data_IF_407903895246
#
_entry.id   IF_407903895246
#
_cell.length_a   1.000
_cell.length_b   1.000
_cell.length_c   1.000
_cell.angle_alpha   90.00
_cell.angle_beta   90.00
_cell.angle_gamma   90.00
#
_symmetry.space_group_name_H-M   'P 1'
#
loop_
_entity.id
_entity.type
_entity.pdbx_description
1 polymer ?
#
# COMPACT_ATOMS: atom_id res chain seq x y z
N UNK A 1 -8.65 -4.15 -18.16
CA UNK A 1 -7.25 -5.24 -17.55
C UNK A 1 -6.42 -3.75 -17.30
N UNK A 2 -5.87 -4.52 -15.62
CA UNK A 2 -5.34 -3.82 -15.16
C UNK A 2 -3.61 -3.04 -15.73
N UNK A 3 -3.11 -2.27 -15.75
CA UNK A 3 -1.75 -2.10 -16.43
C UNK A 3 -0.66 -2.86 -15.66
N UNK A 4 -0.46 -3.41 -15.52
CA UNK A 4 0.85 -3.93 -14.04
C UNK A 4 0.00 -5.70 -14.24
N UNK A 5 -0.90 -6.12 -15.02
CA UNK A 5 -1.44 -7.53 -15.12
C UNK A 5 -0.08 -8.34 -15.53
N UNK A 6 0.69 -7.82 -16.17
CA UNK A 6 1.49 -8.43 -17.04
C UNK A 6 2.88 -8.89 -16.56
N UNK A 7 2.96 -8.67 -15.46
CA UNK A 7 4.45 -8.74 -14.72
C UNK A 7 4.36 -9.61 -13.13
N UNK A 8 2.63 -10.08 -13.22
CA UNK A 8 2.22 -10.96 -12.36
C UNK A 8 1.41 -12.30 -12.71
N UNK A 9 1.33 -12.49 -13.82
CA UNK A 9 0.02 -13.42 -14.38
C UNK A 9 0.18 -14.69 -14.82
N UNK A 10 1.89 -14.70 -14.64
CA UNK A 10 1.96 -16.24 -14.27
C UNK A 10 2.82 -16.40 -13.60
N UNK A 11 3.51 -17.78 -12.87
CA UNK A 11 3.88 -18.48 -11.97
C UNK A 11 5.03 -17.62 -11.85
N UNK A 12 6.00 -18.04 -12.86
CA UNK A 12 7.31 -17.31 -12.98
C UNK A 12 7.07 -15.91 -12.53
N UNK A 13 6.43 -15.32 -13.51
CA UNK A 13 6.56 -14.18 -13.34
C UNK A 13 5.98 -13.35 -11.74
N UNK A 14 5.35 -14.48 -10.67
CA UNK A 14 4.38 -14.23 -9.70
C UNK A 14 6.38 -14.56 -8.13
N UNK A 15 6.82 -15.45 -9.26
CA UNK A 15 8.19 -15.65 -8.25
C UNK A 15 8.81 -14.19 -8.39
N UNK A 16 8.93 -14.19 -9.57
CA UNK A 16 10.47 -12.82 -9.61
C UNK A 16 9.92 -11.33 -8.75
N UNK A 17 8.82 -11.36 -9.02
CA UNK A 17 7.93 -10.21 -7.87
C UNK A 17 8.03 -10.21 -6.96
N UNK A 18 7.89 -11.74 -6.39
CA UNK A 18 8.31 -11.96 -4.98
C UNK A 18 9.73 -11.74 -4.22
N UNK A 19 10.81 -11.77 -5.43
CA UNK A 19 12.02 -11.68 -5.07
C UNK A 19 12.37 -10.23 -5.38
N UNK A 20 11.74 -9.70 -6.10
CA UNK A 20 12.18 -8.31 -6.65
C UNK A 20 11.62 -7.17 -5.40
N UNK A 21 10.16 -7.74 -4.76
CA UNK A 21 9.74 -7.11 -3.53
C UNK A 21 9.70 -7.70 -1.95
N UNK A 22 10.53 -8.39 -2.27
CA UNK A 22 11.54 -9.46 -1.06
C UNK A 22 10.09 -9.84 0.19
N UNK A 23 9.51 -10.49 -0.89
CA UNK A 23 7.86 -10.77 0.01
C UNK A 23 8.52 -12.29 0.55
N UNK A 24 7.95 -12.39 1.70
CA UNK A 24 8.71 -13.58 2.51
C UNK A 24 8.39 -14.65 2.06
N UNK A 25 8.76 -16.00 1.65
CA UNK A 25 8.71 -17.03 0.89
C UNK A 25 7.56 -17.75 1.53
N UNK A 26 7.45 -17.57 3.06
CA UNK A 26 5.95 -18.39 3.38
C UNK A 26 5.10 -17.60 3.56
N UNK A 27 4.76 -16.55 2.44
CA UNK A 27 3.22 -16.38 2.17
C UNK A 27 2.60 -16.70 1.08
N UNK A 28 1.74 -17.35 0.70
CA UNK A 28 0.77 -17.63 -0.52
C UNK A 28 0.72 -16.03 -1.25
N UNK A 29 1.08 -15.88 -2.59
CA UNK A 29 1.27 -15.47 -3.73
C UNK A 29 0.56 -15.43 -4.07
N UNK A 30 -0.60 -15.15 -4.46
CA UNK A 30 -1.01 -14.90 -6.28
C UNK A 30 -2.36 -13.40 -6.62
N UNK A 31 -2.43 -13.64 -7.60
CA UNK A 31 -2.61 -12.70 -8.53
C UNK A 31 -4.54 -12.74 -8.31
N UNK A 32 -4.99 -11.77 -7.97
CA UNK A 32 -6.43 -11.67 -7.61
C UNK A 32 -7.42 -11.79 -9.22
N UNK A 33 -8.55 -12.71 -9.21
CA UNK A 33 -9.28 -13.45 -10.21
C UNK A 33 -10.49 -11.59 -9.80
N UNK A 34 -11.24 -11.86 -10.79
CA UNK A 34 -12.59 -10.60 -11.15
C UNK A 34 -13.65 -11.00 -9.71
N UNK A 35 -13.76 -11.87 -9.39
CA UNK A 35 -14.52 -12.28 -8.31
C UNK A 35 -13.96 -12.52 -7.10
N UNK A 36 -12.63 -12.00 -6.70
CA UNK A 36 -12.33 -11.73 -5.40
C UNK A 36 -12.28 -10.29 -5.05
N UNK A 37 -12.22 -10.43 -3.80
CA UNK A 37 -13.02 -9.12 -2.80
C UNK A 37 -11.61 -7.91 -2.46
N UNK A 38 -12.05 -7.16 -3.02
CA UNK A 38 -11.08 -6.11 -2.17
C UNK A 38 -10.78 -5.87 -0.56
N UNK A 39 -11.05 -6.64 -0.34
CA UNK A 39 -11.48 -6.81 1.39
C UNK A 39 -10.76 -7.75 1.90
N UNK A 40 -9.85 -7.70 2.98
CA UNK A 40 -9.08 -8.64 3.66
C UNK A 40 -9.68 -9.76 4.34
N UNK A 41 -9.31 -11.07 4.63
CA UNK A 41 -9.73 -11.45 5.61
C UNK A 41 -9.00 -12.38 6.70
N UNK A 42 -9.04 -13.00 7.32
CA UNK A 42 -8.61 -13.57 8.10
C UNK A 42 -6.75 -14.42 7.75
N UNK A 43 -7.23 -14.56 6.27
CA UNK A 43 -6.17 -15.56 5.78
C UNK A 43 -5.35 -14.90 4.28
N UNK A 44 -6.19 -13.64 4.45
CA UNK A 44 -5.56 -12.87 2.63
C UNK A 44 -5.81 -11.71 3.14
N UNK A 45 -4.63 -11.08 2.42
CA UNK A 45 -4.83 -9.52 2.16
C UNK A 45 -4.57 -8.79 0.73
N UNK A 46 -5.60 -8.45 0.06
CA UNK A 46 -5.31 -8.09 -1.30
C UNK A 46 -4.41 -6.89 -1.21
N UNK A 47 -3.66 -6.65 -2.52
CA UNK A 47 -2.75 -5.47 -2.89
C UNK A 47 -2.79 -4.84 -4.04
N UNK A 48 -2.57 -4.01 -4.31
CA UNK A 48 -2.56 -3.42 -5.51
C UNK A 48 -1.61 -3.31 -6.53
N UNK A 49 -1.16 -4.12 -7.05
CA UNK A 49 0.36 -4.07 -8.20
C UNK A 49 1.47 -3.07 -7.80
N UNK A 50 0.45 -2.06 -8.04
CA UNK A 50 1.07 -0.36 -8.65
C UNK A 50 1.37 0.00 -7.29
N UNK A 51 1.34 -0.75 -6.01
CA UNK A 51 1.66 0.45 -4.86
C UNK A 51 3.38 -0.57 -4.89
N UNK A 52 3.67 -1.63 -5.28
CA UNK A 52 5.32 -2.09 -5.58
C UNK A 52 5.66 -1.33 -6.54
N UNK A 53 5.13 -1.66 -7.23
CA UNK A 53 5.90 -0.98 -8.96
C UNK A 53 6.33 0.10 -9.16
N UNK A 54 5.06 1.11 -8.96
CA UNK A 54 5.70 2.51 -8.41
C UNK A 54 5.33 3.42 -7.59
N UNK A 55 4.71 2.46 -6.30
CA UNK A 55 4.95 3.54 -5.27
C UNK A 55 6.22 2.80 -3.90
N UNK A 56 6.84 2.01 -4.45
CA UNK A 56 8.01 1.75 -3.98
C UNK A 56 7.52 0.96 -2.29
N UNK A 57 6.50 0.42 -2.29
CA UNK A 57 6.17 -0.62 -1.40
C UNK A 57 6.91 -2.17 -1.33
N UNK A 58 7.66 -2.11 -0.04
CA UNK A 58 8.25 -3.55 0.00
C UNK A 58 8.29 -4.14 0.97
N UNK A 59 7.89 -5.71 1.20
CA UNK A 59 8.14 -6.60 2.55
C UNK A 59 9.70 -6.64 3.26
N UNK A 60 9.50 -7.09 4.60
CA UNK A 60 8.26 -6.67 5.26
C UNK A 60 7.77 -5.03 5.71
N UNK A 61 6.49 -4.83 5.03
CA UNK A 61 5.97 -3.67 5.51
C UNK A 61 6.18 -2.83 6.41
N UNK A 62 6.88 -1.66 6.26
CA UNK A 62 7.59 -0.75 7.24
C UNK A 62 6.86 -0.37 8.56
N UNK A 63 7.03 -0.57 9.92
CA UNK A 63 5.95 -0.80 11.03
C UNK A 63 5.05 0.63 10.87
N UNK A 64 5.54 1.82 9.97
CA UNK A 64 4.84 2.91 10.02
C UNK A 64 3.53 2.75 9.31
N UNK A 65 3.98 2.25 8.15
CA UNK A 65 2.91 2.01 7.25
C UNK A 65 1.95 1.23 7.28
N UNK A 66 1.80 0.15 8.14
CA UNK A 66 0.98 -0.74 8.88
C UNK A 66 0.32 0.32 10.19
N UNK A 67 0.97 0.87 10.99
CA UNK A 67 0.18 1.93 12.00
C UNK A 67 -0.44 2.66 11.15
N UNK A 68 -0.60 3.71 10.19
CA UNK A 68 -1.04 3.99 9.82
C UNK A 68 -2.18 3.30 9.12
N UNK A 69 -2.12 2.28 8.48
CA UNK A 69 -3.48 1.45 8.08
C UNK A 69 -4.49 0.96 9.28
N UNK A 70 -3.88 0.56 10.13
CA UNK A 70 -4.38 0.51 11.81
C UNK A 70 -4.76 1.54 12.64
N UNK A 71 -4.39 2.56 12.30
CA UNK A 71 -5.14 3.78 12.75
C UNK A 71 -6.36 4.17 12.31
N UNK A 72 -6.16 4.22 10.99
CA UNK A 72 -7.16 4.48 9.47
C UNK A 72 -8.50 3.59 9.57
N UNK A 73 -8.34 2.53 9.70
CA UNK A 73 -8.73 0.76 9.65
C UNK A 73 -8.84 0.69 8.24
N UNK A 74 -8.02 0.90 7.42
CA UNK A 74 -7.95 0.93 6.07
C UNK A 74 -7.48 -0.58 6.01
N UNK A 75 -7.42 -1.34 4.93
CA UNK A 75 -6.54 -2.07 4.25
C UNK A 75 -6.04 -1.55 2.86
N UNK A 76 -5.10 -2.24 2.35
CA UNK A 76 -4.12 -1.20 1.19
C UNK A 76 -5.29 -1.50 0.12
N UNK A 77 -6.07 -2.06 -0.47
CA UNK A 77 -6.96 -1.65 -1.67
C UNK A 77 -7.73 -0.73 -1.50
N UNK A 78 -7.88 -0.03 0.05
CA UNK A 78 -8.49 1.32 -0.31
C UNK A 78 -7.72 2.71 0.50
N UNK A 79 -6.38 2.76 -0.29
CA UNK A 79 -5.55 3.14 -0.25
C UNK A 79 -5.69 3.65 -1.89
N UNK A 80 -5.48 5.35 -2.05
CA UNK A 80 -5.10 5.61 -3.59
C UNK A 80 -4.09 5.72 -4.01
N UNK A 81 -3.46 5.52 -4.86
CA UNK A 81 -1.71 5.35 -5.50
C UNK A 81 -1.05 7.21 -4.65
N UNK A 82 -1.89 8.17 -4.29
CA UNK A 82 -0.88 9.72 -3.98
C UNK A 82 -0.70 8.99 -2.14
N UNK A 83 -1.91 8.42 -1.34
CA UNK A 83 -1.39 7.65 -0.29
C UNK A 83 -0.56 7.11 -0.37
N UNK A 84 -0.02 5.98 -1.12
CA UNK A 84 0.94 5.37 -1.00
C UNK A 84 2.22 6.08 -1.45
N UNK A 85 2.37 7.10 -2.39
CA UNK A 85 3.62 7.89 -2.65
C UNK A 85 3.61 8.80 -1.52
N UNK A 86 2.34 9.42 -0.45
CA UNK A 86 2.95 10.14 0.37
C UNK A 86 3.51 9.20 1.53
N UNK A 87 2.99 8.39 2.01
CA UNK A 87 3.28 6.98 3.26
C UNK A 87 5.00 6.30 2.73
N UNK A 88 5.09 6.27 1.83
CA UNK A 88 6.04 5.77 1.41
C UNK A 88 7.69 6.42 1.25
N UNK A 89 7.03 7.42 0.08
CA UNK A 89 7.92 9.02 0.02
C UNK A 89 8.07 9.39 1.79
N UNK A 90 7.33 9.55 2.85
CA UNK A 90 8.03 9.73 4.01
C UNK A 90 8.72 9.01 4.56
N UNK A 91 8.38 7.67 4.81
CA UNK A 91 9.16 6.73 5.27
C UNK A 91 10.62 6.46 4.67
N UNK A 92 11.17 6.72 3.42
CA UNK A 92 11.98 7.02 2.90
C UNK A 92 13.13 7.84 3.43
N UNK A 93 12.29 9.36 3.31
CA UNK A 93 12.84 10.25 3.90
C UNK A 93 13.22 10.15 4.91
N UNK A 94 12.10 9.93 6.03
CA UNK A 94 12.55 9.75 8.01
C UNK A 94 13.80 9.08 7.83
N UNK A 95 14.07 7.28 7.17
CA UNK A 95 15.21 6.91 6.85
C UNK A 95 16.25 7.53 6.82
N UNK A 96 16.34 8.33 5.36
CA UNK A 96 17.40 8.88 5.07
C UNK A 96 17.97 9.70 6.10
N UNK A 97 17.32 10.61 6.78
CA UNK A 97 17.29 11.68 7.80
C UNK A 97 18.04 11.16 8.90
N UNK A 98 17.72 9.77 9.52
CA UNK A 98 17.72 8.80 10.65
C UNK A 98 16.98 9.61 11.55
N UNK A 99 15.96 10.24 11.05
CA UNK A 99 15.07 11.04 12.34
C UNK A 99 13.74 9.96 12.35
N UNK A 100 12.70 10.41 13.67
CA UNK A 100 11.84 9.35 14.01
C UNK A 100 10.25 10.21 13.49
N UNK A 101 9.75 9.34 12.84
CA UNK A 101 7.99 10.14 12.82
C UNK A 101 7.11 9.27 13.62
N UNK A 102 6.50 9.73 14.32
CA UNK A 102 4.89 9.70 14.85
C UNK A 102 4.03 9.54 13.94
N UNK A 103 2.47 8.72 14.23
CA UNK A 103 1.50 9.30 13.46
C UNK A 103 0.95 10.84 13.99
N UNK A 104 1.18 11.20 14.77
CA UNK A 104 0.74 12.80 15.17
C UNK A 104 1.51 13.56 14.48
N UNK A 105 2.72 13.47 14.16
CA UNK A 105 3.68 14.15 13.25
C UNK A 105 3.02 14.70 11.86
N UNK A 106 2.79 12.95 11.15
CA UNK A 106 1.86 12.78 9.95
C UNK A 106 0.47 13.34 10.12
N UNK A 107 0.04 13.30 10.70
CA UNK A 107 -1.63 13.36 11.01
C UNK A 107 -1.79 15.42 11.57
N UNK A 108 -0.48 15.56 11.46
CA UNK A 108 -0.36 17.35 11.26
C UNK A 108 0.09 17.75 10.14
N UNK A 109 0.84 17.30 9.19
CA UNK A 109 1.19 17.25 7.56
C UNK A 109 -0.04 16.67 6.75
N UNK A 110 -1.01 15.82 7.35
CA UNK A 110 -1.77 15.03 6.50
C UNK A 110 -3.12 15.04 6.72
N UNK A 111 -4.13 15.04 6.27
CA UNK A 111 -5.36 14.66 6.40
C UNK A 111 -5.64 13.16 5.28
N UNK A 112 -6.11 12.43 6.17
CA UNK A 112 -7.00 11.33 5.30
C UNK A 112 -8.29 11.68 4.97
N UNK A 113 -8.72 11.75 3.68
CA UNK A 113 -9.73 12.05 3.06
C UNK A 113 -10.45 10.90 2.27
N UNK A 114 -11.53 10.56 2.22
CA UNK A 114 -12.70 9.71 1.47
C UNK A 114 -12.86 10.11 -0.02
N UNK A 115 -12.95 9.20 -0.99
CA UNK A 115 -12.96 9.94 -2.25
C UNK A 115 -13.95 9.71 -2.04
N UNK A 116 -15.04 10.60 -2.79
CA UNK A 116 -16.24 10.89 -2.80
C UNK A 116 -17.60 10.68 -4.07
N UNK A 117 -16.37 9.93 -5.13
CA UNK A 117 -16.94 9.20 -6.37
C UNK A 117 -17.43 7.72 -6.24
N UNK A 118 -18.37 7.51 -7.28
CA UNK A 118 -18.68 6.07 -6.99
C UNK A 118 -17.60 5.03 -6.74
N UNK A 119 -16.52 5.05 -6.10
CA UNK A 119 -15.60 4.05 -5.47
C UNK A 119 -15.43 4.84 -3.58
N UNK A 120 -16.94 4.50 -3.49
CA UNK A 120 -17.24 4.56 -2.28
C UNK A 120 -15.91 4.07 -0.90
N UNK A 121 -15.26 3.36 -1.18
CA UNK A 121 -14.15 2.84 -0.18
C UNK A 121 -12.56 3.51 -0.53
N UNK A 122 -12.47 4.27 -1.14
CA UNK A 122 -10.63 4.40 -1.44
C UNK A 122 -10.68 6.04 -1.05
N UNK A 123 -9.52 6.18 -0.19
CA UNK A 123 -9.19 7.05 0.34
C UNK A 123 -7.67 7.88 0.26
N UNK A 124 -7.46 8.88 0.59
CA UNK A 124 -6.22 10.08 -0.40
C UNK A 124 -5.90 10.70 0.69
N UNK A 125 -4.63 10.88 0.52
CA UNK A 125 -3.95 11.53 1.53
C UNK A 125 -3.77 13.51 0.90
N UNK A 126 -4.40 13.83 2.13
CA UNK A 126 -4.38 15.53 1.43
C UNK A 126 -3.61 16.06 2.31
N UNK A 127 -2.82 17.30 2.05
CA UNK A 127 -1.90 17.83 2.72
C UNK A 127 -2.49 18.78 3.19
N UNK A 128 -2.04 19.56 4.79
CA UNK A 128 -3.43 20.40 5.21
C UNK A 128 -2.40 22.10 5.20
N UNK A 129 -3.58 22.58 4.96
CA UNK A 129 -2.94 24.08 4.79
C UNK A 129 -2.69 24.35 6.20
N UNK A 130 -1.61 24.75 6.71
CA UNK A 130 -0.53 25.57 7.82
C UNK A 130 -0.94 27.30 7.81
#
# INVERSE_FOLDING_TARGET
>A
MGMWKHRVDTPSKLEFFRQEFEIPADLNLRLAGNDDSIMSTDNSMPFPVVAFIECGLRFPLDPFFRQILHFYKLNPMQLAINSYRVITGTIALVKQENARITLADFQYCYTMCRLKKDTDYVYYLKPRST
#
